data_IF_469335919283
#
_entry.id   IF_469335919283
#
_cell.length_a   1.000
_cell.length_b   1.000
_cell.length_c   1.000
_cell.angle_alpha   90.00
_cell.angle_beta   90.00
_cell.angle_gamma   90.00
#
_symmetry.space_group_name_H-M   'P 1'
#
loop_
_entity.id
_entity.type
_entity.pdbx_description
1 polymer ?
#
# COMPACT_ATOMS: atom_id res chain seq x y z
N UNK A 1 -1.81 -21.62 12.10
CA UNK A 1 -2.29 -20.45 11.84
C UNK A 1 -1.46 -19.41 11.35
N UNK A 2 -2.51 -18.03 10.57
CA UNK A 2 -1.91 -17.07 9.74
C UNK A 2 -2.73 -16.37 10.38
N UNK A 3 -1.29 -15.04 10.30
CA UNK A 3 -1.73 -13.21 10.92
C UNK A 3 -1.91 -12.73 9.32
N UNK A 4 -2.96 -12.58 9.48
CA UNK A 4 -3.28 -11.00 8.11
C UNK A 4 -3.38 -9.86 8.72
N UNK A 5 -3.05 -9.06 7.87
CA UNK A 5 -3.19 -7.67 8.09
C UNK A 5 -4.25 -7.46 7.62
N UNK A 6 -5.78 -6.61 7.88
CA UNK A 6 -7.10 -6.46 7.37
C UNK A 6 -7.05 -5.34 7.55
N UNK A 7 -8.04 -4.44 6.62
CA UNK A 7 -8.50 -3.43 6.69
C UNK A 7 -9.86 -2.98 5.88
N UNK A 8 -10.68 -2.42 6.78
CA UNK A 8 -11.80 -1.83 6.50
C UNK A 8 -12.72 -1.09 5.47
N UNK A 9 -13.55 -0.46 4.80
CA UNK A 9 -13.81 0.68 3.93
C UNK A 9 -14.05 1.42 4.46
N UNK A 10 -13.93 1.92 6.07
CA UNK A 10 -13.66 3.18 6.81
C UNK A 10 -11.73 3.25 6.93
N UNK A 11 -11.17 2.41 6.26
CA UNK A 11 -9.69 2.83 6.47
C UNK A 11 -9.35 2.64 8.11
N UNK A 12 -9.90 1.16 8.71
CA UNK A 12 -9.58 1.49 9.70
C UNK A 12 -8.65 -0.70 9.48
N UNK A 13 -7.11 -0.08 9.95
CA UNK A 13 -6.18 -1.51 9.83
C UNK A 13 -6.66 -2.60 11.64
N UNK A 14 -6.29 -3.67 11.14
CA UNK A 14 -6.49 -4.31 12.57
C UNK A 14 -5.70 -5.73 12.07
N UNK A 15 -5.56 -6.55 12.73
CA UNK A 15 -5.15 -7.81 12.65
C UNK A 15 -5.81 -9.28 13.24
N UNK A 16 -5.98 -10.31 12.19
CA UNK A 16 -6.60 -11.06 12.82
C UNK A 16 -6.29 -12.17 12.19
N UNK A 17 -6.18 -13.84 13.16
CA UNK A 17 -5.20 -14.86 12.44
C UNK A 17 -6.72 -15.73 12.69
N UNK A 18 -5.74 -16.75 11.09
CA UNK A 18 -6.17 -17.50 10.42
C UNK A 18 -6.31 -18.67 10.65
N UNK A 19 -7.07 -20.06 10.38
CA UNK A 19 -6.42 -21.67 10.05
C UNK A 19 -5.49 -21.03 8.96
N UNK A 20 -5.70 -20.60 7.45
CA UNK A 20 -5.25 -21.07 6.51
C UNK A 20 -6.05 -19.32 5.79
N UNK A 21 -5.60 -19.36 4.51
CA UNK A 21 -5.66 -18.65 3.21
C UNK A 21 -7.53 -18.59 2.99
N UNK A 22 -7.23 -20.11 2.83
CA UNK A 22 -9.24 -20.34 2.45
C UNK A 22 -10.02 -19.98 3.77
N UNK A 23 -10.32 -20.43 4.95
CA UNK A 23 -10.67 -19.63 5.94
C UNK A 23 -10.88 -18.59 6.13
N UNK A 24 -10.26 -17.79 5.97
CA UNK A 24 -9.97 -16.20 5.92
C UNK A 24 -11.52 -15.75 4.46
N UNK A 25 -11.34 -16.59 3.59
CA UNK A 25 -11.73 -16.11 2.49
C UNK A 25 -13.39 -16.64 2.38
N UNK A 26 -13.74 -18.10 3.04
CA UNK A 26 -15.06 -18.31 4.08
C UNK A 26 -15.62 -18.00 4.40
N UNK A 27 -14.72 -17.16 5.87
CA UNK A 27 -15.35 -16.37 6.88
C UNK A 27 -15.58 -15.02 6.31
N UNK A 28 -15.55 -14.58 5.59
CA UNK A 28 -15.68 -13.08 4.89
C UNK A 28 -16.52 -13.21 4.07
N UNK A 29 -16.74 -14.41 3.04
CA UNK A 29 -17.62 -14.34 2.50
C UNK A 29 -19.23 -14.86 3.05
N UNK A 30 -19.22 -15.19 4.05
CA UNK A 30 -20.04 -15.71 5.19
C UNK A 30 -20.33 -14.20 6.29
N UNK A 31 -19.32 -13.27 6.14
CA UNK A 31 -19.71 -12.09 6.81
C UNK A 31 -19.41 -11.88 8.24
N UNK A 32 -18.86 -13.35 8.86
CA UNK A 32 -18.24 -13.82 10.21
C UNK A 32 -16.94 -13.38 10.56
N UNK A 33 -16.26 -11.53 9.66
CA UNK A 33 -15.06 -11.44 9.48
C UNK A 33 -15.95 -9.72 10.18
N UNK A 34 -15.91 -9.08 11.17
CA UNK A 34 -15.81 -7.73 11.33
C UNK A 34 -14.96 -6.51 11.09
N UNK A 35 -14.84 -5.60 11.49
CA UNK A 35 -13.75 -4.52 11.94
C UNK A 35 -14.23 -4.06 13.39
N UNK A 36 -13.38 -4.73 14.46
CA UNK A 36 -13.42 -4.47 15.88
C UNK A 36 -13.79 -2.12 16.31
N UNK A 37 -13.48 -1.75 15.22
CA UNK A 37 -13.51 -0.63 15.18
C UNK A 37 -14.85 0.26 15.15
N UNK A 38 -15.73 -0.31 13.94
CA UNK A 38 -16.88 0.32 13.36
C UNK A 38 -17.84 -1.08 13.04
N UNK A 39 -17.38 -2.05 13.23
CA UNK A 39 -18.44 -3.08 12.75
C UNK A 39 -18.87 -3.00 11.46
N UNK A 40 -17.92 -2.68 10.28
CA UNK A 40 -17.95 -3.55 9.01
C UNK A 40 -17.85 -4.91 8.68
N UNK A 41 -18.72 -5.23 7.86
CA UNK A 41 -18.03 -6.52 7.16
C UNK A 41 -17.50 -6.76 6.35
N UNK A 42 -17.32 -5.15 5.24
CA UNK A 42 -16.42 -4.96 4.11
C UNK A 42 -15.41 -5.06 4.45
N UNK A 43 -14.51 -6.29 4.79
CA UNK A 43 -12.77 -6.64 5.52
C UNK A 43 -11.85 -6.66 3.62
N UNK A 44 -10.47 -6.27 3.85
CA UNK A 44 -10.42 -6.34 3.05
C UNK A 44 -8.68 -7.04 3.50
N UNK A 45 -7.85 -7.78 2.61
CA UNK A 45 -6.16 -8.03 2.77
C UNK A 45 -5.41 -6.71 2.94
N UNK A 46 -5.28 -6.25 3.99
CA UNK A 46 -3.80 -4.87 3.62
C UNK A 46 -3.12 -5.53 3.33
N UNK A 47 -2.52 -5.24 1.79
CA UNK A 47 -1.83 -5.74 0.75
C UNK A 47 -0.48 -4.77 1.82
N UNK A 48 0.63 -5.67 2.12
CA UNK A 48 1.93 -5.05 2.30
C UNK A 48 2.22 -4.72 0.89
N UNK A 49 1.94 -3.09 0.66
CA UNK A 49 2.71 -2.41 0.08
C UNK A 49 4.10 -2.39 0.28
N UNK A 50 5.17 -3.16 -0.68
CA UNK A 50 6.38 -2.62 -0.90
C UNK A 50 6.50 -1.43 -0.45
N UNK A 51 7.37 -0.66 0.08
CA UNK A 51 7.18 1.29 -0.33
C UNK A 51 7.59 1.30 -1.60
N UNK A 52 7.01 1.71 -2.31
CA UNK A 52 7.31 1.47 -3.91
C UNK A 52 7.55 3.02 -4.21
N UNK A 53 8.59 3.49 -3.82
CA UNK A 53 9.11 4.87 -3.81
C UNK A 53 9.38 4.86 -5.51
N UNK A 54 8.06 5.76 -5.98
CA UNK A 54 8.27 5.42 -7.79
C UNK A 54 9.17 6.14 -7.74
N UNK A 55 10.58 5.38 -8.29
CA UNK A 55 11.60 5.55 -9.11
C UNK A 55 11.62 6.75 -10.31
N UNK A 56 10.49 6.81 -10.75
CA UNK A 56 9.69 7.65 -11.92
C UNK A 56 9.79 9.34 -11.45
N UNK A 57 9.45 9.21 -10.00
CA UNK A 57 9.94 10.71 -9.80
C UNK A 57 11.20 11.18 -9.57
N UNK A 58 12.14 10.45 -8.94
CA UNK A 58 13.46 10.43 -8.25
C UNK A 58 14.44 10.60 -10.02
N UNK A 59 14.56 10.07 -11.24
CA UNK A 59 14.82 9.87 -12.28
C UNK A 59 14.17 11.37 -13.27
N UNK A 60 12.76 12.00 -12.70
CA UNK A 60 12.68 13.07 -13.28
C UNK A 60 13.41 14.40 -12.96
N UNK A 61 13.59 14.17 -11.39
CA UNK A 61 14.67 14.79 -10.78
C UNK A 61 15.83 15.20 -11.08
N UNK A 62 16.64 14.00 -11.34
CA UNK A 62 17.72 14.03 -12.04
C UNK A 62 18.35 13.99 -13.28
N UNK A 63 17.53 13.66 -14.35
CA UNK A 63 17.34 14.34 -15.58
C UNK A 63 17.44 16.24 -15.73
N UNK A 64 16.25 16.76 -14.71
CA UNK A 64 15.78 17.81 -14.65
C UNK A 64 17.79 18.77 -14.15
N UNK A 65 18.19 18.53 -13.27
CA UNK A 65 19.27 19.23 -12.86
C UNK A 65 20.27 18.73 -13.81
N UNK A 66 21.01 17.63 -14.13
CA UNK A 66 21.76 17.52 -15.65
C UNK A 66 21.98 18.59 -16.46
N UNK A 67 20.34 19.02 -17.05
CA UNK A 67 20.13 20.27 -17.97
C UNK A 67 19.97 21.50 -17.69
N UNK A 68 19.94 22.09 -16.35
CA UNK A 68 20.35 23.02 -15.79
C UNK A 68 21.62 23.07 -15.74
N UNK A 69 22.73 22.64 -15.70
CA UNK A 69 23.71 22.62 -15.27
C UNK A 69 24.61 23.03 -16.55
N UNK A 70 24.13 21.95 -17.81
CA UNK A 70 24.78 22.17 -19.12
C UNK A 70 24.21 23.79 -19.64
N UNK A 71 23.26 24.57 -19.45
CA UNK A 71 22.90 25.43 -19.72
C UNK A 71 23.67 27.15 -19.13
N UNK A 72 23.67 26.70 -17.84
CA UNK A 72 25.03 27.61 -16.84
C UNK A 72 26.36 27.55 -17.64
N UNK A 73 26.51 26.50 -18.09
CA UNK A 73 28.08 26.47 -18.30
C UNK A 73 28.02 26.82 -19.72
N UNK A 74 26.92 27.04 -20.91
CA UNK A 74 27.27 27.44 -22.32
C UNK A 74 26.74 28.90 -22.51
N UNK A 75 26.73 29.39 -21.13
CA UNK A 75 26.71 30.59 -21.18
C UNK A 75 27.71 31.38 -20.25
N UNK A 76 28.42 31.00 -20.12
CA UNK A 76 29.47 31.38 -19.73
C UNK A 76 30.79 31.73 -20.48
N UNK A 77 30.58 31.48 -22.17
CA UNK A 77 31.43 31.73 -23.49
C UNK A 77 30.80 32.63 -24.13
#
# INVERSE_FOLDING_TARGET
>A
MIRFSLICEHEHEFEAWFRSNDDFDTQKKRGFVDCPSCGSHKIEKALMAPAVSTSRRQEKVALAMGEAQKQALAQLK
#
